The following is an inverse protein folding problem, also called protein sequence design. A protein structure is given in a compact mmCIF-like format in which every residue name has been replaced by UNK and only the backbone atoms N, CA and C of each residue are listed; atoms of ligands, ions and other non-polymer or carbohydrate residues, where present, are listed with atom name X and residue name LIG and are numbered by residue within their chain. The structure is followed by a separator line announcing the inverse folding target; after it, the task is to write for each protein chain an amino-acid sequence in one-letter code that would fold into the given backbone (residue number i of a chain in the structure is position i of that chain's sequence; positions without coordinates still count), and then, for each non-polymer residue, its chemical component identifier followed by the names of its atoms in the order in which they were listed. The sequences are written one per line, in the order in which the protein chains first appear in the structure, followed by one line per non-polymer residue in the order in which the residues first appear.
data_IF_284753407244
#
_entry.id   IF_284753407244
#
_cell.length_a   1.000
_cell.length_b   1.000
_cell.length_c   1.000
_cell.angle_alpha   90.00
_cell.angle_beta   90.00
_cell.angle_gamma   90.00
#
_symmetry.space_group_name_H-M   'P 1'
#
loop_
_entity.id
_entity.type
_entity.pdbx_description
1 polymer ?
#
# COMPACT_ATOMS: atom_id res chain seq x y z
N UNK A 1 29.07 35.17 -3.20
CA UNK A 1 29.33 33.68 -4.12
C UNK A 1 28.15 33.23 -4.23
N UNK A 2 26.92 33.25 -4.94
CA UNK A 2 25.48 33.04 -4.52
C UNK A 2 24.85 31.81 -4.47
N UNK A 3 25.16 31.37 -2.84
CA UNK A 3 24.62 30.03 -2.80
C UNK A 3 23.00 30.07 -3.36
N UNK A 4 22.29 30.07 -4.12
CA UNK A 4 21.52 29.59 -5.51
C UNK A 4 21.81 27.78 -4.88
N UNK A 5 21.87 26.79 -3.67
CA UNK A 5 21.31 25.71 -3.02
C UNK A 5 20.15 26.39 -3.38
N UNK A 6 19.62 25.01 -4.57
CA UNK A 6 18.20 24.95 -4.53
C UNK A 6 17.47 24.19 -3.45
N UNK A 7 16.75 25.68 -2.62
CA UNK A 7 15.86 25.25 -1.64
C UNK A 7 14.75 24.11 -2.24
N UNK A 8 14.91 22.80 -1.13
CA UNK A 8 14.13 22.13 -1.57
C UNK A 8 12.32 22.75 -0.78
N UNK A 9 11.70 22.31 -2.08
CA UNK A 9 10.70 23.33 -1.74
C UNK A 9 9.70 22.03 -1.16
N UNK A 10 9.40 22.44 0.34
CA UNK A 10 8.70 21.51 1.05
C UNK A 10 7.49 21.21 0.65
N UNK A 11 6.79 22.63 0.10
CA UNK A 11 5.49 22.52 -0.68
C UNK A 11 5.38 21.48 -1.74
N UNK A 12 6.31 21.79 -2.60
CA UNK A 12 6.66 20.77 -3.90
C UNK A 12 6.56 19.04 -3.67
N UNK A 13 6.95 18.48 -2.33
CA UNK A 13 7.42 17.16 -2.02
C UNK A 13 5.73 16.71 -1.50
N UNK A 14 4.88 17.86 -0.49
CA UNK A 14 3.37 17.39 -0.34
C UNK A 14 2.81 17.17 -1.09
N UNK A 15 3.00 18.41 -2.46
CA UNK A 15 1.81 18.44 -3.12
C UNK A 15 2.00 16.73 -4.22
N UNK A 16 3.05 16.49 -4.65
CA UNK A 16 4.06 15.57 -5.41
C UNK A 16 3.43 14.08 -4.68
N UNK A 17 3.77 14.08 -3.06
CA UNK A 17 3.32 13.16 -2.36
C UNK A 17 1.81 12.58 -2.79
N UNK A 18 0.42 14.05 -2.54
CA UNK A 18 -0.75 13.77 -2.12
C UNK A 18 -1.04 13.15 -3.46
N UNK A 19 -0.49 13.37 -4.99
CA UNK A 19 -0.29 13.04 -6.04
C UNK A 19 -0.58 12.15 -6.55
N UNK A 20 0.91 11.11 -5.94
CA UNK A 20 1.18 9.89 -5.94
C UNK A 20 0.39 9.11 -4.76
N UNK A 21 -0.09 9.71 -3.73
CA UNK A 21 -0.97 8.79 -3.33
C UNK A 21 -2.43 8.76 -3.57
N UNK A 22 -2.90 9.88 -4.66
CA UNK A 22 -4.15 10.05 -4.97
C UNK A 22 -4.36 8.55 -6.06
N UNK A 23 -3.18 8.40 -6.85
CA UNK A 23 -2.64 7.51 -8.22
C UNK A 23 -2.76 6.23 -7.21
N UNK A 24 -2.04 5.86 -5.81
CA UNK A 24 -2.39 4.50 -4.85
C UNK A 24 -3.75 4.43 -4.57
N UNK A 25 -4.15 4.99 -4.01
CA UNK A 25 -6.09 4.60 -3.56
C UNK A 25 -6.84 4.46 -4.95
N UNK A 26 -6.63 5.03 -6.24
CA UNK A 26 -7.42 5.35 -7.44
C UNK A 26 -7.16 3.65 -7.96
N UNK A 27 -6.45 3.57 -8.06
CA UNK A 27 -5.46 2.33 -8.76
C UNK A 27 -5.51 0.86 -8.13
N UNK A 28 -5.70 1.04 -6.56
CA UNK A 28 -5.86 -0.24 -5.69
C UNK A 28 -7.20 -0.05 -5.78
N UNK A 29 -8.35 0.68 -5.82
CA UNK A 29 -9.73 0.13 -6.10
C UNK A 29 -10.26 0.15 -7.27
N UNK A 30 -9.84 0.38 -8.30
CA UNK A 30 -10.13 -0.24 -9.59
C UNK A 30 -9.54 -1.86 -9.70
N UNK A 31 -8.47 -1.81 -9.19
CA UNK A 31 -8.13 -3.55 -9.23
C UNK A 31 -8.89 -4.12 -8.44
N UNK A 32 -9.46 -3.51 -7.43
CA UNK A 32 -10.23 -4.55 -6.30
C UNK A 32 -11.20 -4.76 -7.23
N UNK A 33 -11.85 -3.74 -7.37
CA UNK A 33 -13.40 -3.44 -7.98
C UNK A 33 -13.77 -4.12 -9.39
N UNK A 34 -12.97 -4.11 -10.23
CA UNK A 34 -13.06 -4.42 -11.82
C UNK A 34 -12.03 -5.72 -12.12
N UNK A 35 -11.40 -5.76 -11.39
CA UNK A 35 -10.60 -7.09 -11.66
C UNK A 35 -10.88 -8.37 -10.92
N UNK A 36 -10.98 -8.14 -9.65
CA UNK A 36 -10.78 -9.24 -8.80
C UNK A 36 -12.56 -9.41 -8.17
N UNK A 37 -13.39 -8.47 -7.89
CA UNK A 37 -14.74 -9.00 -7.63
C UNK A 37 -15.53 -9.36 -8.97
N UNK A 38 -15.24 -8.75 -10.18
CA UNK A 38 -15.62 -9.50 -11.47
C UNK A 38 -15.11 -10.57 -11.80
N UNK A 39 -13.93 -11.25 -11.11
CA UNK A 39 -13.44 -12.71 -12.12
C UNK A 39 -13.50 -13.03 -11.22
N UNK A 40 -13.16 -13.19 -9.62
CA UNK A 40 -13.10 -14.03 -8.65
C UNK A 40 -14.84 -14.79 -8.11
N UNK A 41 -14.73 -15.89 -8.15
CA UNK A 41 -16.16 -16.46 -7.55
C UNK A 41 -15.63 -17.01 -6.46
N UNK A 42 -16.38 -16.65 -5.20
CA UNK A 42 -15.92 -17.23 -4.13
C UNK A 42 -16.62 -18.63 -3.92
N UNK A 43 -15.58 -19.81 -3.42
CA UNK A 43 -15.29 -21.08 -3.35
C UNK A 43 -15.50 -21.89 -4.93
N UNK A 44 -15.43 -21.16 -5.86
CA UNK A 44 -15.28 -21.93 -7.69
C UNK A 44 -14.48 -21.94 -7.85
N UNK A 45 -13.29 -22.37 -7.86
CA UNK A 45 -12.03 -23.02 -8.77
C UNK A 45 -12.36 -23.09 -10.16
N UNK A 46 -13.48 -23.26 -10.33
CA UNK A 46 -13.79 -23.67 -11.80
C UNK A 46 -14.57 -22.39 -12.88
N UNK A 47 -15.42 -21.64 -12.14
CA UNK A 47 -16.18 -20.33 -12.45
C UNK A 47 -15.05 -19.47 -12.66
N UNK A 48 -14.18 -19.07 -11.52
CA UNK A 48 -12.90 -18.40 -11.47
C UNK A 48 -12.13 -18.34 -12.78
N UNK A 49 -11.64 -19.73 -12.78
CA UNK A 49 -10.90 -20.02 -14.25
C UNK A 49 -11.33 -19.40 -15.45
N UNK A 50 -12.57 -20.21 -15.65
CA UNK A 50 -13.22 -19.29 -16.80
C UNK A 50 -13.59 -17.85 -16.97
N UNK A 51 -13.80 -17.57 -15.84
CA UNK A 51 -13.92 -16.02 -15.74
C UNK A 51 -12.31 -15.18 -16.47
N UNK A 52 -11.34 -15.52 -15.64
CA UNK A 52 -9.79 -14.76 -16.27
C UNK A 52 -9.66 -15.59 -17.71
N UNK A 53 -9.88 -16.71 -18.04
CA UNK A 53 -9.71 -16.93 -19.52
C UNK A 53 -10.73 -16.10 -20.34
N UNK A 54 -12.03 -16.10 -19.96
CA UNK A 54 -12.60 -15.00 -20.85
C UNK A 54 -12.20 -13.84 -20.75
N UNK A 55 -11.32 -13.19 -19.67
CA UNK A 55 -11.01 -12.14 -19.28
C UNK A 55 -9.42 -12.03 -19.25
N UNK A 56 -8.52 -12.29 -19.87
CA UNK A 56 -7.16 -12.75 -19.41
C UNK A 56 -6.83 -11.46 -20.17
N UNK A 57 -6.90 -10.21 -20.50
CA UNK A 57 -6.11 -8.99 -20.79
C UNK A 57 -6.82 -7.96 -19.62
N UNK A 58 -7.94 -8.34 -18.82
CA UNK A 58 -8.03 -7.46 -17.48
C UNK A 58 -7.57 -8.19 -16.35
N UNK A 59 -7.34 -9.20 -16.43
CA UNK A 59 -6.37 -9.89 -15.30
C UNK A 59 -4.82 -9.16 -15.41
N UNK A 60 -4.45 -9.31 -16.62
CA UNK A 60 -3.16 -8.81 -16.84
C UNK A 60 -3.28 -7.36 -16.61
N UNK A 61 -3.99 -6.56 -17.23
CA UNK A 61 -3.78 -5.13 -16.79
C UNK A 61 -4.33 -4.98 -15.25
N UNK A 62 -4.56 -5.70 -14.79
CA UNK A 62 -5.18 -5.25 -12.62
C UNK A 62 -3.72 -6.11 -12.25
N UNK A 63 -2.54 -6.64 -12.78
CA UNK A 63 -1.43 -7.18 -12.17
C UNK A 63 -0.66 -5.44 -13.04
N UNK A 64 -0.38 -5.57 -13.68
CA UNK A 64 -0.08 -4.40 -14.34
C UNK A 64 0.13 -2.62 -13.34
N UNK A 65 -1.57 -2.67 -12.85
CA UNK A 65 -1.96 -1.45 -12.34
C UNK A 65 -1.15 -1.59 -10.92
N UNK A 66 -1.32 -3.07 -10.64
CA UNK A 66 -0.42 -3.20 -9.43
C UNK A 66 0.54 -3.10 -8.84
N UNK A 67 1.38 -2.83 -10.03
CA UNK A 67 2.62 -3.29 -9.66
C UNK A 67 3.28 -1.73 -10.28
N UNK A 68 2.39 -0.99 -11.00
CA UNK A 68 2.19 0.74 -11.16
C UNK A 68 2.33 1.17 -10.01
N UNK A 69 1.21 0.79 -9.48
CA UNK A 69 0.86 1.61 -8.03
C UNK A 69 2.22 1.19 -7.15
N UNK A 70 2.41 0.26 -6.80
CA UNK A 70 3.69 -0.06 -6.13
C UNK A 70 5.36 0.90 -6.43
N UNK A 71 5.25 1.47 -7.40
CA UNK A 71 6.26 2.13 -7.89
C UNK A 71 6.01 3.65 -7.60
N UNK A 72 4.65 4.15 -7.46
CA UNK A 72 4.39 4.91 -6.52
C UNK A 72 4.45 5.12 -5.05
N UNK A 73 3.74 3.95 -5.02
CA UNK A 73 4.53 3.95 -3.09
C UNK A 73 5.53 4.22 -2.56
N UNK A 74 6.58 3.41 -3.47
CA UNK A 74 8.21 3.69 -3.58
C UNK A 74 8.79 5.73 -3.21
N UNK A 75 7.77 6.21 -4.55
CA UNK A 75 8.08 7.22 -4.66
C UNK A 75 7.21 8.02 -3.17
N UNK A 76 6.65 7.94 -2.82
CA UNK A 76 5.93 8.11 -1.76
C UNK A 76 5.87 8.27 -0.36
N UNK A 77 6.69 7.22 -0.49
CA UNK A 77 7.54 6.85 0.92
C UNK A 77 9.01 7.97 1.33
N UNK A 78 9.43 7.78 0.18
CA UNK A 78 10.58 8.95 -0.40
C UNK A 78 10.36 10.24 0.37
N UNK A 79 8.92 10.95 -0.34
CA UNK A 79 8.27 12.01 0.23
C UNK A 79 7.88 12.23 1.42
N UNK A 80 7.35 11.08 1.86
CA UNK A 80 7.51 11.70 3.52
C UNK A 80 8.60 11.43 4.35
N UNK A 81 9.54 10.36 4.07
CA UNK A 81 10.44 10.46 4.93
C UNK A 81 11.23 11.89 4.68
N UNK A 82 11.47 12.46 3.36
CA UNK A 82 12.10 13.83 2.98
C UNK A 82 11.11 14.94 4.04
N UNK A 83 9.93 14.75 4.19
CA UNK A 83 9.04 15.53 4.68
C UNK A 83 9.45 15.52 6.22
N UNK A 84 9.25 14.47 6.88
CA UNK A 84 9.12 14.17 8.34
C UNK A 84 10.67 13.78 8.47
N UNK A 85 11.58 13.41 8.31
CA UNK A 85 13.33 13.59 8.85
C UNK A 85 13.31 14.68 10.01
N UNK A 86 12.98 16.11 9.30
CA UNK A 86 13.59 16.99 9.96
C UNK A 86 12.05 16.72 11.73
N UNK A 87 11.72 16.61 11.99
CA UNK A 87 11.09 15.07 13.11
C UNK A 87 11.80 14.68 13.98
N UNK A 88 12.51 13.33 13.43
CA UNK A 88 13.52 12.97 13.88
C UNK A 88 13.62 11.84 12.81
N UNK A 89 14.95 12.08 12.42
CA UNK A 89 15.88 11.37 11.57
C UNK A 89 15.72 9.78 11.85
N UNK A 90 15.95 9.18 12.30
CA UNK A 90 15.67 7.42 13.16
C UNK A 90 14.45 7.00 13.10
N UNK A 91 13.27 7.88 13.31
CA UNK A 91 12.07 7.19 13.36
C UNK A 91 11.22 7.21 12.08
N UNK A 92 11.69 8.71 11.51
CA UNK A 92 11.47 8.72 10.02
C UNK A 92 12.21 7.44 8.78
N UNK A 93 13.27 7.01 9.53
CA UNK A 93 14.04 6.04 8.74
C UNK A 93 13.28 4.65 9.12
N UNK A 94 12.77 4.59 10.24
CA UNK A 94 12.33 3.31 10.79
C UNK A 94 10.79 3.39 9.99
N UNK A 95 9.82 4.38 9.86
CA UNK A 95 8.44 4.19 8.72
C UNK A 95 9.11 3.55 7.29
N UNK A 96 10.47 4.52 6.64
CA UNK A 96 10.86 4.43 5.49
C UNK A 96 10.79 2.57 5.49
N UNK A 97 11.63 1.89 6.47
CA UNK A 97 12.19 0.55 6.80
C UNK A 97 10.75 -0.10 6.19
N UNK A 98 10.40 -0.28 7.24
CA UNK A 98 8.62 -0.70 7.39
C UNK A 98 8.07 -0.23 6.13
N UNK A 99 7.80 0.34 5.47
CA UNK A 99 7.32 0.37 4.48
C UNK A 99 8.04 -0.29 2.89
N UNK A 100 9.10 -0.50 2.81
CA UNK A 100 10.29 -0.84 2.12
C UNK A 100 10.08 -2.35 2.03
N UNK A 101 9.56 -3.26 3.53
CA UNK A 101 9.54 -4.71 3.59
C UNK A 101 7.73 -4.76 3.89
N UNK A 102 6.74 -4.05 3.73
CA UNK A 102 5.85 -4.31 3.37
C UNK A 102 5.73 -4.42 1.78
N UNK A 103 6.15 -2.67 0.69
CA UNK A 103 6.12 -3.54 -0.48
C UNK A 103 7.19 -4.63 -0.84
N UNK A 104 8.00 -5.04 -0.60
CA UNK A 104 8.84 -6.27 -0.88
C UNK A 104 8.09 -7.51 -0.95
N UNK A 105 7.21 -7.27 0.22
CA UNK A 105 5.92 -8.61 0.31
C UNK A 105 5.06 -8.71 -0.42
N UNK A 106 4.58 -7.31 -0.89
CA UNK A 106 3.33 -6.92 -1.58
C UNK A 106 3.54 -7.93 -3.19
N UNK A 107 5.09 -6.52 -3.85
CA UNK A 107 5.58 -6.89 -4.97
C UNK A 107 5.79 -8.85 -5.08
N UNK A 108 6.30 -9.16 -4.11
CA UNK A 108 6.93 -10.51 -4.20
C UNK A 108 5.24 -11.52 -4.42
N UNK A 109 4.31 -11.23 -3.67
CA UNK A 109 3.08 -11.51 -3.57
C UNK A 109 2.32 -11.85 -4.82
N UNK A 110 2.79 -10.81 -5.76
CA UNK A 110 2.21 -10.53 -7.66
C UNK A 110 2.19 -12.10 -7.98
N UNK A 111 3.52 -12.66 -7.60
CA UNK A 111 3.82 -13.44 -8.53
C UNK A 111 2.58 -14.83 -7.95
N UNK A 112 2.26 -14.74 -6.88
CA UNK A 112 0.60 -15.46 -7.28
C UNK A 112 -0.58 -15.91 -8.17
N UNK A 113 -0.49 -13.74 -8.29
CA UNK A 113 -1.58 -13.92 -9.21
C UNK A 113 -1.36 -14.09 -10.79
N UNK A 114 0.40 -14.12 -11.09
CA UNK A 114 0.39 -14.88 -12.21
C UNK A 114 0.51 -16.14 -12.08
N UNK A 115 0.32 -16.77 -11.67
CA UNK A 115 0.20 -18.29 -11.48
C UNK A 115 -0.80 -18.62 -12.34
N UNK A 116 -2.12 -18.06 -12.29
CA UNK A 116 -3.42 -18.30 -13.53
C UNK A 116 -2.73 -18.37 -14.66
N UNK A 117 -2.62 -17.02 -14.85
CA UNK A 117 -1.55 -17.23 -16.35
C UNK A 117 -0.94 -18.11 -17.05
N UNK A 118 -0.26 -19.00 -15.82
CA UNK A 118 0.38 -20.21 -16.36
C UNK A 118 -0.11 -21.15 -15.90
N UNK A 119 -0.80 -21.47 -15.48
CA UNK A 119 -1.84 -23.29 -14.82
C UNK A 119 -3.11 -23.07 -16.13
N UNK A 120 -3.32 -21.69 -16.59
CA UNK A 120 -4.44 -22.05 -17.32
C UNK A 120 -4.43 -21.94 -19.13
N UNK A 121 -2.69 -22.15 -18.63
CA UNK A 121 -2.43 -22.16 -20.40
C UNK A 121 -2.31 -23.37 -21.11
N UNK A 122 -2.15 -23.48 -22.43
CA UNK A 122 -2.75 -24.68 -23.29
C UNK A 122 -0.83 -25.51 -23.81
N UNK A 123 -0.20 -25.68 -22.35
CA UNK A 123 1.24 -25.90 -22.54
C UNK A 123 1.35 -26.85 -22.55
N UNK A 124 2.32 -27.78 -23.26
CA UNK A 124 2.77 -29.25 -23.27
C UNK A 124 3.48 -30.04 -21.56
N UNK A 125 4.20 -28.86 -21.21
CA UNK A 125 4.22 -28.96 -19.69
C UNK A 125 3.53 -29.26 -19.11
N UNK A 126 2.22 -29.04 -18.79
CA UNK A 126 1.03 -28.99 -17.99
C UNK A 126 0.18 -30.87 -18.24
N UNK A 127 0.27 -31.15 -19.27
CA UNK A 127 0.07 -32.70 -19.69
C UNK A 127 -0.49 -33.43 -18.55
N UNK A 128 0.59 -33.36 -17.39
CA UNK A 128 0.57 -34.23 -16.07
C UNK A 128 -0.61 -34.01 -15.25
N UNK A 129 -0.95 -32.88 -15.72
CA UNK A 129 -2.17 -32.22 -14.43
C UNK A 129 -3.68 -32.72 -15.66
N UNK A 130 -4.71 -32.99 -14.56
CA UNK A 130 -5.99 -32.56 -15.50
C UNK A 130 -6.40 -31.02 -15.32
N UNK A 131 -7.25 -30.50 -16.29
CA UNK A 131 -7.98 -29.29 -16.17
C UNK A 131 -8.45 -28.94 -14.92
N UNK A 132 -9.20 -29.72 -14.14
CA UNK A 132 -9.73 -29.29 -12.75
C UNK A 132 -8.10 -29.10 -11.57
N UNK A 133 -7.29 -30.35 -11.71
CA UNK A 133 -6.33 -29.62 -10.96
C UNK A 133 -5.42 -28.38 -11.15
N UNK A 134 -5.27 -28.27 -12.23
CA UNK A 134 -4.63 -26.69 -12.57
C UNK A 134 -5.47 -25.80 -12.67
N UNK A 135 -7.18 -25.52 -12.08
CA UNK A 135 -7.67 -24.84 -12.09
C UNK A 135 -7.93 -24.42 -10.66
N UNK A 136 -8.03 -25.75 -9.67
CA UNK A 136 -7.94 -25.61 -8.20
C UNK A 136 -6.45 -24.87 -7.76
N UNK A 137 -5.39 -25.50 -8.18
CA UNK A 137 -4.14 -24.70 -8.45
C UNK A 137 -4.09 -23.34 -8.31
N UNK A 138 -4.48 -22.56 -9.57
CA UNK A 138 -5.18 -21.03 -9.93
C UNK A 138 -5.64 -20.77 -9.09
N UNK A 139 -6.83 -21.60 -8.31
CA UNK A 139 -7.77 -20.51 -7.10
C UNK A 139 -7.03 -21.01 -5.98
N UNK A 140 -6.20 -21.77 -5.41
CA UNK A 140 -5.39 -21.80 -4.30
C UNK A 140 -4.23 -20.44 -4.30
N UNK A 141 -3.97 -20.38 -5.78
CA UNK A 141 -2.47 -19.41 -5.49
C UNK A 141 -3.33 -17.87 -5.60
N UNK A 142 -4.30 -17.70 -6.21
CA UNK A 142 -5.41 -16.68 -5.64
C UNK A 142 -5.65 -16.41 -4.31
N UNK A 143 -6.03 -17.41 -3.70
CA UNK A 143 -6.05 -17.32 -2.03
C UNK A 143 -4.84 -17.02 -1.67
N UNK A 144 -3.84 -17.54 -1.99
CA UNK A 144 -2.46 -17.36 -1.01
C UNK A 144 -2.22 -15.96 -1.28
N UNK A 145 -2.36 -15.27 -2.29
CA UNK A 145 -1.86 -13.59 -2.86
C UNK A 145 -2.95 -13.27 -1.71
N UNK A 146 -4.34 -13.22 -1.51
CA UNK A 146 -4.60 -12.82 -0.23
C UNK A 146 -4.43 -12.66 1.12
N UNK A 147 -3.74 -13.87 1.55
CA UNK A 147 -2.98 -14.15 2.85
C UNK A 147 -1.31 -13.35 2.81
N UNK A 148 -0.92 -13.47 1.67
CA UNK A 148 0.10 -13.10 1.37
C UNK A 148 0.29 -11.18 1.59
N UNK A 149 -0.66 -10.87 0.92
CA UNK A 149 -1.34 -8.81 1.29
C UNK A 149 -1.42 -8.69 2.60
N UNK A 150 -2.27 -9.75 3.66
CA UNK A 150 -2.41 -9.81 4.83
C UNK A 150 -0.82 -9.44 5.72
N UNK A 151 -0.22 -10.44 5.22
CA UNK A 151 1.18 -10.31 5.80
C UNK A 151 1.98 -8.92 5.60
N UNK A 152 1.55 -8.38 4.19
CA UNK A 152 2.27 -6.90 3.88
C UNK A 152 1.80 -6.02 4.47
N UNK A 153 0.59 -5.68 5.17
CA UNK A 153 -0.32 -5.13 5.88
C UNK A 153 0.21 -4.99 7.33
N UNK A 154 1.10 -6.21 7.50
CA UNK A 154 1.63 -5.59 9.16
C UNK A 154 2.31 -4.70 9.47
N UNK A 155 3.33 -4.95 8.31
CA UNK A 155 4.68 -3.97 7.71
C UNK A 155 3.99 -2.74 7.05
N UNK A 156 3.17 -2.62 6.89
CA UNK A 156 2.52 -1.04 6.53
C UNK A 156 1.58 -0.64 7.24
N UNK A 157 0.67 -1.30 8.93
CA UNK A 157 0.38 -1.02 9.66
C UNK A 157 1.28 -0.66 10.68
N UNK A 158 2.35 -0.88 10.73
CA UNK A 158 3.84 -0.61 11.39
C UNK A 158 4.10 0.63 10.87
N UNK A 159 4.32 0.36 9.95
CA UNK A 159 4.57 2.28 8.73
C UNK A 159 3.42 3.24 9.56
N UNK A 160 2.47 3.34 9.30
CA UNK A 160 1.26 4.06 9.75
C UNK A 160 1.12 4.35 10.74
N UNK A 161 1.74 3.91 11.94
CA UNK A 161 1.37 3.98 13.55
C UNK A 161 2.78 5.27 13.88
N UNK A 162 4.10 4.68 13.14
CA UNK A 162 5.32 5.26 13.09
C UNK A 162 5.22 6.60 12.32
N UNK A 163 4.21 7.04 10.76
CA UNK A 163 4.11 8.28 10.44
C UNK A 163 2.95 9.27 11.06
N UNK A 164 2.06 8.57 11.45
CA UNK A 164 1.74 9.22 12.43
C UNK A 164 1.87 9.67 13.79
N UNK A 165 2.79 9.08 14.30
CA UNK A 165 3.59 9.86 15.34
C UNK A 165 4.15 10.67 14.95
N UNK A 166 5.11 10.83 13.77
CA UNK A 166 5.70 11.82 13.35
C UNK A 166 4.87 13.03 12.84
N UNK A 167 3.62 12.49 12.61
CA UNK A 167 2.76 14.30 11.83
C UNK A 167 2.47 14.91 13.03
N UNK A 168 1.67 13.88 14.19
CA UNK A 168 1.45 14.68 15.42
C UNK A 168 2.96 15.64 15.91
N UNK A 169 4.15 15.23 15.79
CA UNK A 169 4.92 15.80 16.64
C UNK A 169 5.40 17.13 15.52
N UNK A 170 5.21 17.04 14.41
CA UNK A 170 5.65 17.69 13.17
C UNK A 170 5.68 19.12 13.53
N UNK A 171 4.43 19.57 13.91
CA UNK A 171 3.76 21.19 14.05
C UNK A 171 3.75 22.03 12.87
N UNK A 172 3.68 21.04 11.85
CA UNK A 172 3.70 21.40 10.12
C UNK A 172 2.84 20.64 9.50
N UNK A 173 2.49 19.70 9.84
CA UNK A 173 0.84 18.96 9.46
C UNK A 173 0.15 19.28 10.68
N UNK A 174 -1.03 18.81 10.28
CA UNK A 174 -2.25 19.09 11.34
C UNK A 174 -2.26 18.00 12.49
N UNK A 175 -2.50 17.94 13.92
CA UNK A 175 -2.18 16.55 14.21
C UNK A 175 -3.46 15.78 14.36
N UNK A 176 -4.88 16.03 14.19
CA UNK A 176 -5.75 14.76 13.51
C UNK A 176 -5.23 13.96 12.41
N UNK A 177 -4.56 14.14 11.45
CA UNK A 177 -4.03 13.15 10.54
C UNK A 177 -2.89 12.24 10.93
N UNK A 178 -2.28 12.75 12.44
CA UNK A 178 -1.53 11.94 13.13
C UNK A 178 -2.03 11.10 13.84
N UNK A 179 -3.12 11.20 14.15
CA UNK A 179 -4.36 10.52 15.29
C UNK A 179 -4.53 9.65 14.14
N UNK A 180 -5.11 9.40 12.94
CA UNK A 180 -5.75 8.70 12.06
C UNK A 180 -4.92 8.01 11.49
N UNK A 181 -3.52 7.95 11.71
CA UNK A 181 -2.81 7.37 10.26
C UNK A 181 -2.20 5.88 11.94
N UNK A 182 -2.18 6.02 12.72
CA UNK A 182 -1.87 5.03 13.82
C UNK A 182 -3.45 3.89 13.86
N UNK A 183 -4.94 4.71 13.66
CA UNK A 183 -5.81 3.44 13.59
C UNK A 183 -6.09 3.06 12.80
N UNK A 184 -5.41 3.62 11.97
CA UNK A 184 -5.48 2.86 10.24
C UNK A 184 -4.52 1.21 10.51
N UNK A 185 -3.42 1.91 10.79
CA UNK A 185 -2.43 1.33 10.95
C UNK A 185 -2.28 0.05 12.03
N UNK A 186 -3.30 0.70 12.94
CA UNK A 186 -3.94 -0.70 14.24
C UNK A 186 -4.87 -1.64 13.15
N UNK A 187 -5.48 -0.80 12.27
CA UNK A 187 -6.91 -1.82 11.50
C UNK A 187 -6.21 -2.47 10.86
N UNK A 188 -4.92 -2.23 10.48
CA UNK A 188 -4.24 -3.03 9.29
C UNK A 188 -3.74 -4.68 10.24
N UNK A 189 -3.18 -4.18 11.01
CA UNK A 189 -2.69 -5.42 11.59
C UNK A 189 -3.79 -6.38 12.49
N UNK A 190 -4.35 -5.48 13.03
CA UNK A 190 -5.89 -6.37 13.83
C UNK A 190 -6.37 -7.50 12.83
N UNK A 191 -6.78 -6.94 11.75
CA UNK A 191 -7.26 -7.90 10.46
C UNK A 191 -6.40 -8.94 9.80
N UNK A 192 -4.80 -8.79 9.77
CA UNK A 192 -3.73 -9.19 8.74
C UNK A 192 -3.65 -10.48 10.05
N UNK A 193 -3.28 -10.18 11.32
CA UNK A 193 -3.23 -11.29 12.14
C UNK A 193 -4.81 -12.35 12.39
N UNK A 194 -5.60 -11.78 12.52
CA UNK A 194 -6.99 -12.01 12.34
C UNK A 194 -7.00 -13.08 10.92
N UNK A 195 -6.64 -12.45 10.10
CA UNK A 195 -6.77 -13.90 8.86
C UNK A 195 -6.10 -14.52 8.65
N UNK A 196 -4.79 -14.59 9.74
CA UNK A 196 -4.12 -15.77 9.68
C UNK A 196 -4.45 -16.82 11.02
N UNK A 197 -4.97 -16.25 12.45
CA UNK A 197 -5.01 -16.86 13.76
C UNK A 197 -6.77 -16.90 13.67
N UNK A 198 -7.30 -16.32 13.07
CA UNK A 198 -9.39 -16.61 13.06
C UNK A 198 -9.79 -16.12 11.68
N UNK A 199 -9.42 -16.53 10.27
CA UNK A 199 -10.13 -16.31 9.26
C UNK A 199 -11.84 -16.08 9.26
N UNK A 200 -12.08 -16.51 10.39
CA UNK A 200 -14.00 -16.32 9.93
C UNK A 200 -13.96 -14.95 10.96
N UNK A 201 -13.23 -14.02 11.96
CA UNK A 201 -13.41 -12.96 12.25
C UNK A 201 -12.20 -12.55 11.69
N UNK A 202 -11.85 -12.46 10.94
CA UNK A 202 -11.36 -11.29 10.05
C UNK A 202 -12.25 -11.27 8.82
N UNK A 203 -12.93 -12.10 8.11
CA UNK A 203 -14.00 -12.10 7.56
C UNK A 203 -15.31 -11.23 8.27
N UNK A 204 -15.86 -11.49 9.38
CA UNK A 204 -16.43 -10.33 10.06
C UNK A 204 -16.66 -8.94 10.02
N UNK A 205 -14.99 -8.64 10.33
CA UNK A 205 -14.63 -7.37 11.27
C UNK A 205 -14.26 -6.28 9.77
N UNK A 206 -13.99 -7.43 8.52
CA UNK A 206 -13.27 -6.54 7.27
C UNK A 206 -14.02 -5.02 7.10
N UNK A 207 -15.51 -5.28 6.77
CA UNK A 207 -15.69 -4.15 6.39
C UNK A 207 -16.09 -3.09 7.21
N UNK A 208 -15.85 -3.39 8.58
CA UNK A 208 -15.87 -2.44 9.71
C UNK A 208 -14.31 -1.88 9.81
N UNK A 209 -13.60 -2.76 9.39
CA UNK A 209 -12.15 -2.21 9.67
C UNK A 209 -11.34 -1.29 8.42
N UNK A 210 -12.08 -1.46 7.38
CA UNK A 210 -11.47 -0.93 6.22
C UNK A 210 -11.49 0.18 6.18
N UNK A 211 -12.99 0.79 6.85
CA UNK A 211 -13.41 2.21 6.77
C UNK A 211 -12.89 3.17 7.33
N UNK A 212 -12.11 3.19 8.71
CA UNK A 212 -10.69 4.11 9.42
C UNK A 212 -9.91 4.15 8.37
N UNK A 213 -9.51 3.10 7.83
CA UNK A 213 -8.33 2.90 6.97
C UNK A 213 -8.21 3.78 5.57
N UNK A 214 -9.26 3.91 4.61
CA UNK A 214 -9.51 4.50 3.98
C UNK A 214 -9.36 6.31 4.25
N UNK A 215 -10.82 6.48 5.48
CA UNK A 215 -10.58 7.97 5.61
C UNK A 215 -9.88 8.27 6.51
N UNK A 216 -8.39 7.82 7.04
CA UNK A 216 -6.96 8.52 7.38
C UNK A 216 -6.19 7.97 6.42
N UNK A 217 -5.84 7.74 5.34
CA UNK A 217 -5.32 8.02 4.02
C UNK A 217 -5.81 8.74 3.12
N UNK A 218 -7.14 8.71 2.53
CA UNK A 218 -7.56 9.87 1.93
C UNK A 218 -7.86 11.28 2.54
N UNK A 219 -7.38 10.97 3.73
CA UNK A 219 -7.44 12.56 4.49
C UNK A 219 -6.18 13.10 4.06
N UNK A 220 -4.85 11.69 4.71
CA UNK A 220 -3.61 12.76 4.54
C UNK A 220 -3.56 12.86 3.13
N UNK A 221 -4.17 12.13 2.14
CA UNK A 221 -3.61 12.47 0.60
C UNK A 221 -4.22 13.72 0.09
N UNK A 222 -5.72 13.76 0.61
CA UNK A 222 -5.97 15.29 0.28
C UNK A 222 -5.75 16.54 0.97
N UNK A 223 -5.21 16.08 2.28
CA UNK A 223 -4.67 17.32 2.91
C UNK A 223 -3.11 17.35 2.07
N UNK A 224 -1.96 16.40 1.54
CA UNK A 224 -0.62 16.83 0.96
C UNK A 224 -1.19 17.34 -0.11
N UNK A 225 -1.93 17.05 -1.25
CA UNK A 225 -2.20 17.56 -2.19
C UNK A 225 -3.34 18.84 -2.30
N UNK A 226 -4.24 19.45 -1.03
CA UNK A 226 -4.76 20.70 -1.06
C UNK A 226 -4.36 21.92 -0.24
N UNK A 227 -3.55 21.17 1.05
CA UNK A 227 -3.14 22.48 1.99
C UNK A 227 -1.88 22.06 1.72
N UNK A 228 -1.03 21.04 1.96
CA UNK A 228 0.26 21.07 1.88
C UNK A 228 0.65 20.77 3.49
N UNK A 229 2.46 21.54 3.66
CA UNK A 229 2.81 21.86 4.90
C UNK A 229 3.06 23.29 5.30
N UNK A 230 2.94 23.29 6.61
CA UNK A 230 3.62 24.84 6.69
C UNK A 230 5.09 25.13 6.43
N UNK A 231 5.16 25.66 5.58
CA UNK A 231 6.98 26.41 4.97
C UNK A 231 7.45 26.43 6.33
N UNK A 232 7.06 27.84 7.03
CA UNK A 232 7.77 28.44 8.30
C UNK A 232 8.20 27.43 9.38
N UNK A 233 7.08 26.63 9.95
CA UNK A 233 7.35 25.07 10.68
C UNK A 233 8.51 24.36 10.20
N UNK A 234 7.75 23.81 8.79
CA UNK A 234 9.24 22.74 8.57
C UNK A 234 10.78 23.62 8.05
N UNK A 235 11.14 24.83 7.96
CA UNK A 235 12.18 25.87 7.73
C UNK A 235 12.74 25.32 9.76
N UNK A 236 11.96 25.66 10.05
CA UNK A 236 12.19 25.69 11.73
C UNK A 236 12.76 24.61 11.94
N UNK A 237 12.04 23.47 12.09
CA UNK A 237 12.43 22.14 12.26
C UNK A 237 13.62 21.48 11.03
N UNK A 238 14.17 22.04 9.96
CA UNK A 238 15.31 21.54 9.55
C UNK A 238 16.42 22.52 9.90
N UNK A 239 16.14 23.76 10.53
CA UNK A 239 17.31 24.44 11.25
C UNK A 239 17.43 23.16 12.78
N UNK A 240 16.24 23.12 13.21
CA UNK A 240 16.33 22.75 14.77
C UNK A 240 17.91 21.34 14.17
N UNK A 241 17.39 20.61 13.07
CA UNK A 241 17.92 19.47 13.09
C UNK A 241 19.09 19.62 12.58
N UNK A 242 19.44 20.39 11.94
CA UNK A 242 21.27 20.57 11.72
C UNK A 242 21.58 21.10 12.34
N UNK A 243 21.24 22.03 13.48
CA UNK A 243 22.01 22.60 14.46
C UNK A 243 22.23 21.15 15.46
N UNK A 244 21.32 20.66 16.00
CA UNK A 244 21.98 19.52 16.68
C UNK A 244 22.82 18.07 15.71
N UNK A 245 23.29 18.44 14.71
CA UNK A 245 24.37 17.62 14.06
C UNK A 245 25.67 18.31 14.43
N UNK A 246 25.76 19.84 14.57
CA UNK A 246 26.76 20.72 14.42
C UNK A 246 27.47 20.26 15.89
#
# INVERSE_FOLDING_TARGET
MNDHDSAISPQLYARLGGVLYLVIIVAGGLGEVFVRDGLIVIGDATATAHGILAASSIWRMGIAGDLLQHLCDVGLALVLYVLLRPVHRNIALLALLLDVVAMSVFVANKLNLLLPLFLLDDVKYLAAFTPEQLQALSYVAIRAHAYGFGIGLIFFGGECIVLGWLIFHSGYLPKFLGLLMPIAGVCYMVNSFALILAPELAHAIFPAILLPCLVAELSLCLWLMIKGVSVPAWNERVRAMQAGRA
#
